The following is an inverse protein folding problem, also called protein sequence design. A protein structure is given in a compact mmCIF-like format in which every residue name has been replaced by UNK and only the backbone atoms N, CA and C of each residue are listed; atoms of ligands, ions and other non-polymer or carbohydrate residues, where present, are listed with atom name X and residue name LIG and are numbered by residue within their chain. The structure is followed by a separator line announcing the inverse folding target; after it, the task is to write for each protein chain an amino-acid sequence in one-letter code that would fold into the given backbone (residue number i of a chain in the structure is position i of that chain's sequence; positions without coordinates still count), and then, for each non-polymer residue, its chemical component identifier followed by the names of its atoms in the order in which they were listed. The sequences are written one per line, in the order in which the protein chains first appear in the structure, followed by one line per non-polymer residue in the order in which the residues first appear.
data_IF_163835647421
#
_entry.id   IF_163835647421
#
_cell.length_a   1.000
_cell.length_b   1.000
_cell.length_c   1.000
_cell.angle_alpha   90.00
_cell.angle_beta   90.00
_cell.angle_gamma   90.00
#
_symmetry.space_group_name_H-M   'P 1'
#
loop_
_entity.id
_entity.type
_entity.pdbx_description
1 polymer ?
#
# COMPACT_ATOMS: atom_id res chain seq x y z
N UNK A 1 -57.76 -17.93 65.60
CA UNK A 1 -56.77 -16.31 64.85
C UNK A 1 -55.48 -16.49 64.95
N UNK A 2 -55.31 -16.85 63.32
CA UNK A 2 -54.23 -16.82 62.99
C UNK A 2 -53.37 -15.81 62.28
N UNK A 3 -52.52 -15.05 62.85
CA UNK A 3 -51.83 -13.70 62.45
C UNK A 3 -50.83 -14.20 61.47
N UNK A 4 -51.10 -13.95 59.99
CA UNK A 4 -50.27 -13.55 58.95
C UNK A 4 -49.29 -12.83 59.18
N UNK A 5 -47.73 -12.56 59.84
CA UNK A 5 -46.59 -11.65 59.38
C UNK A 5 -45.86 -11.62 58.05
N UNK A 6 -46.46 -10.19 56.89
CA UNK A 6 -46.40 -9.62 56.06
C UNK A 6 -44.63 -9.46 56.41
N UNK A 7 -43.65 -9.99 55.80
CA UNK A 7 -42.35 -9.61 55.34
C UNK A 7 -42.11 -8.31 53.87
N UNK A 8 -41.52 -7.42 54.59
CA UNK A 8 -41.37 -6.25 53.62
C UNK A 8 -40.60 -6.95 52.71
N UNK A 9 -40.88 -6.86 50.76
CA UNK A 9 -39.53 -7.36 50.12
C UNK A 9 -38.60 -6.09 49.89
N UNK A 10 -36.87 -6.32 49.53
CA UNK A 10 -36.03 -5.72 49.24
C UNK A 10 -36.68 -5.47 47.95
N UNK A 11 -36.73 -4.32 47.30
CA UNK A 11 -36.63 -3.83 45.87
C UNK A 11 -35.15 -3.83 45.50
N UNK A 12 -34.82 -4.56 45.16
CA UNK A 12 -33.46 -4.49 44.36
C UNK A 12 -33.39 -3.34 42.72
N UNK A 13 -32.74 -2.28 43.03
CA UNK A 13 -32.23 -1.30 42.39
C UNK A 13 -31.71 -1.66 40.83
N UNK A 14 -31.88 -2.57 40.18
CA UNK A 14 -30.79 -2.91 39.15
C UNK A 14 -30.72 -1.08 38.25
N UNK A 15 -29.33 -0.57 38.53
CA UNK A 15 -28.43 0.34 37.76
C UNK A 15 -28.34 -0.28 36.49
N UNK A 16 -28.92 0.24 35.35
CA UNK A 16 -28.21 -0.32 34.02
C UNK A 16 -27.53 0.28 33.59
N UNK A 17 -25.86 0.17 33.36
CA UNK A 17 -25.13 1.24 32.69
C UNK A 17 -25.33 1.18 31.66
N UNK A 18 -26.04 2.12 30.89
CA UNK A 18 -26.22 2.38 29.46
C UNK A 18 -25.18 3.02 29.20
N UNK A 19 -23.68 2.26 28.34
CA UNK A 19 -22.80 2.26 27.35
C UNK A 19 -23.56 3.28 26.22
N UNK A 20 -23.26 4.61 26.62
CA UNK A 20 -23.64 5.76 25.44
C UNK A 20 -22.71 5.27 24.30
N UNK A 21 -23.45 4.31 23.42
CA UNK A 21 -22.81 4.53 21.91
C UNK A 21 -22.71 5.89 21.05
N UNK A 22 -21.73 6.65 21.40
CA UNK A 22 -21.64 7.83 20.78
C UNK A 22 -21.72 7.15 19.01
N UNK A 23 -22.22 8.64 18.19
CA UNK A 23 -22.29 8.14 16.86
C UNK A 23 -21.06 7.90 16.29
N UNK A 24 -20.88 6.62 15.56
CA UNK A 24 -19.91 6.46 15.02
C UNK A 24 -19.75 7.14 13.72
N UNK A 25 -18.94 8.27 14.14
CA UNK A 25 -18.93 9.08 12.91
C UNK A 25 -18.86 7.76 11.36
N UNK A 26 -19.45 8.10 9.91
CA UNK A 26 -19.26 7.66 8.50
C UNK A 26 -17.74 7.54 8.41
N UNK A 27 -17.38 6.31 8.37
CA UNK A 27 -16.15 6.06 8.32
C UNK A 27 -15.64 7.14 7.37
N UNK A 28 -15.32 8.33 7.47
CA UNK A 28 -14.73 9.33 6.94
C UNK A 28 -13.78 8.54 5.64
N UNK A 29 -13.93 9.64 4.42
CA UNK A 29 -12.98 9.63 3.02
C UNK A 29 -12.02 10.24 4.08
N UNK A 30 -10.92 9.98 3.82
CA UNK A 30 -9.47 10.60 4.45
C UNK A 30 -8.65 10.43 5.67
N UNK A 31 -9.34 9.18 6.34
CA UNK A 31 -8.11 9.06 7.57
C UNK A 31 -6.81 8.11 6.99
N UNK A 32 -5.57 8.51 7.34
CA UNK A 32 -4.60 8.06 6.79
C UNK A 32 -4.39 6.52 8.03
N UNK A 33 -4.56 5.81 7.79
CA UNK A 33 -4.12 4.02 8.50
C UNK A 33 -2.52 3.73 8.78
N UNK A 34 -2.35 3.03 10.01
CA UNK A 34 -1.07 3.00 10.22
C UNK A 34 -1.14 1.54 10.58
N UNK A 35 -0.42 0.25 10.06
CA UNK A 35 -0.47 -1.37 10.49
C UNK A 35 0.72 -1.48 10.74
N UNK A 36 0.60 -2.68 11.73
CA UNK A 36 1.92 -3.68 11.69
C UNK A 36 1.38 -5.05 11.56
N UNK A 37 1.98 -5.39 10.35
CA UNK A 37 1.67 -7.06 10.34
C UNK A 37 0.33 -7.39 10.19
N UNK A 38 -0.29 -6.29 8.82
CA UNK A 38 -1.97 -6.19 8.57
C UNK A 38 -3.26 -5.63 10.11
N UNK A 39 -2.18 -5.82 11.40
CA UNK A 39 -2.99 -4.71 12.07
C UNK A 39 -3.00 -3.35 12.34
N UNK A 40 -4.07 -2.58 12.39
CA UNK A 40 -4.32 -1.49 12.42
C UNK A 40 -3.66 -1.09 13.84
N UNK A 41 -2.61 -0.05 14.02
CA UNK A 41 -2.40 0.51 15.52
C UNK A 41 -2.46 1.85 16.07
N UNK A 42 -2.89 2.27 14.51
CA UNK A 42 -3.76 3.90 14.73
C UNK A 42 -4.27 4.78 13.38
N UNK A 43 -5.09 5.49 13.61
CA UNK A 43 -5.52 6.18 12.54
C UNK A 43 -5.53 7.51 13.11
N UNK A 44 -5.14 8.48 11.77
CA UNK A 44 -5.09 9.78 12.06
C UNK A 44 -6.11 10.16 10.60
N UNK A 45 -7.46 10.93 10.84
CA UNK A 45 -7.75 11.98 9.98
C UNK A 45 -6.97 13.55 10.10
N UNK A 46 -7.59 13.86 8.09
CA UNK A 46 -6.71 14.87 7.97
C UNK A 46 -6.50 16.11 9.33
N UNK A 47 -7.66 16.33 9.64
CA UNK A 47 -7.80 17.29 10.33
C UNK A 47 -6.26 17.32 11.50
N UNK A 48 -6.77 15.99 12.44
CA UNK A 48 -5.72 15.15 13.64
C UNK A 48 -4.16 15.26 13.03
N UNK A 49 -3.72 14.94 11.52
CA UNK A 49 -2.45 15.20 11.30
C UNK A 49 -2.08 16.23 10.67
N UNK A 50 -3.16 17.56 10.16
CA UNK A 50 -2.62 18.71 9.78
C UNK A 50 -2.43 19.46 11.04
N UNK A 51 -2.75 19.31 12.33
CA UNK A 51 -2.53 20.44 13.74
C UNK A 51 -1.76 19.38 14.33
N UNK A 52 -0.72 18.24 13.67
CA UNK A 52 0.24 17.85 14.89
C UNK A 52 1.16 17.85 14.18
N UNK A 53 1.43 17.58 12.45
CA UNK A 53 2.49 17.79 11.76
C UNK A 53 3.14 19.34 11.35
N UNK A 54 4.16 19.78 10.94
CA UNK A 54 4.74 20.97 10.53
C UNK A 54 4.25 20.91 9.10
N UNK A 55 3.08 21.10 9.06
CA UNK A 55 2.79 21.25 7.64
C UNK A 55 3.72 22.34 6.64
N UNK A 56 3.82 22.19 5.51
CA UNK A 56 4.97 23.29 4.79
C UNK A 56 4.29 22.77 3.09
N UNK A 57 4.63 23.66 2.13
CA UNK A 57 4.41 24.15 1.00
C UNK A 57 5.50 23.90 0.03
N UNK A 58 5.34 22.30 -0.21
CA UNK A 58 6.61 21.60 -1.33
C UNK A 58 6.03 21.91 -2.74
N UNK A 59 7.02 21.80 -3.64
CA UNK A 59 6.99 22.55 -5.18
C UNK A 59 7.73 21.07 -5.22
N UNK A 60 7.10 20.12 -6.30
CA UNK A 60 7.45 18.99 -7.34
C UNK A 60 7.23 18.81 -8.69
N UNK A 61 8.10 18.44 -9.36
CA UNK A 61 7.68 17.94 -10.37
C UNK A 61 7.08 16.52 -10.11
N UNK A 62 5.52 16.51 -10.94
CA UNK A 62 4.94 15.52 -10.28
C UNK A 62 4.86 14.41 -12.27
N UNK A 63 5.27 13.31 -11.34
CA UNK A 63 5.68 12.09 -12.29
C UNK A 63 4.57 12.17 -13.63
N UNK A 64 3.79 11.61 -13.37
CA UNK A 64 2.13 11.07 -13.70
C UNK A 64 1.84 12.03 -14.64
N UNK A 65 1.78 13.89 -14.62
CA UNK A 65 1.44 14.98 -15.39
C UNK A 65 2.53 15.75 -15.81
N UNK A 66 3.80 15.74 -15.10
CA UNK A 66 5.32 15.93 -16.02
C UNK A 66 5.19 17.92 -15.51
N UNK A 67 4.34 18.08 -14.76
CA UNK A 67 4.09 19.94 -14.15
C UNK A 67 4.55 19.79 -13.11
N UNK A 68 4.78 20.86 -13.08
CA UNK A 68 5.29 21.65 -11.53
C UNK A 68 3.66 22.07 -10.59
N UNK A 69 3.88 21.07 -9.56
CA UNK A 69 2.82 21.30 -8.37
C UNK A 69 3.58 21.99 -7.10
N UNK A 70 2.53 22.70 -6.28
CA UNK A 70 2.93 23.38 -5.07
C UNK A 70 2.20 21.83 -4.36
N UNK A 71 2.27 21.25 -3.25
CA UNK A 71 1.57 20.63 -2.60
C UNK A 71 1.39 21.42 -1.22
N UNK A 72 0.59 21.19 0.18
CA UNK A 72 0.26 21.37 1.16
C UNK A 72 0.82 19.63 1.71
N UNK A 73 2.04 19.46 2.28
CA UNK A 73 1.79 18.62 2.73
C UNK A 73 3.16 18.29 4.23
N UNK A 74 2.85 17.51 4.85
CA UNK A 74 3.45 17.00 5.89
C UNK A 74 4.53 15.93 5.86
N UNK A 75 5.74 16.53 6.52
CA UNK A 75 6.94 15.60 6.27
C UNK A 75 6.76 14.11 6.48
N UNK A 76 7.27 13.33 5.87
CA UNK A 76 6.48 11.49 5.96
C UNK A 76 6.97 11.01 7.44
N UNK A 77 8.36 11.64 7.64
CA UNK A 77 8.72 11.09 9.18
C UNK A 77 7.82 11.84 10.14
N UNK A 78 7.17 12.46 10.38
CA UNK A 78 6.45 13.27 11.24
C UNK A 78 5.07 12.62 10.97
N UNK A 79 4.96 12.62 10.16
CA UNK A 79 3.40 11.37 10.06
C UNK A 79 3.84 9.58 10.22
N UNK A 80 5.10 9.23 10.20
CA UNK A 80 5.27 8.03 11.25
C UNK A 80 5.36 8.30 11.95
N UNK A 81 6.00 9.05 13.15
CA UNK A 81 6.09 9.04 14.46
C UNK A 81 4.88 9.56 14.98
N UNK A 82 3.65 10.43 14.36
CA UNK A 82 2.30 10.13 14.94
C UNK A 82 1.75 9.24 14.72
N UNK A 83 1.64 8.46 13.95
CA UNK A 83 1.29 7.29 13.66
C UNK A 83 1.52 5.94 14.35
N UNK A 84 2.93 5.25 14.32
CA UNK A 84 3.32 4.45 15.30
C UNK A 84 3.73 4.79 16.50
N UNK A 85 4.10 6.08 16.75
CA UNK A 85 4.48 6.50 18.10
C UNK A 85 5.84 6.38 18.05
N UNK A 86 6.34 6.27 17.59
CA UNK A 86 7.92 5.76 16.98
C UNK A 86 8.68 7.06 16.04
N UNK A 87 9.96 6.89 16.28
CA UNK A 87 11.16 7.58 15.15
C UNK A 87 10.92 6.55 14.07
N UNK A 88 11.19 6.93 12.81
CA UNK A 88 11.44 6.40 11.61
C UNK A 88 12.75 5.33 11.65
N UNK A 89 14.09 5.89 12.24
CA UNK A 89 15.23 5.18 12.69
C UNK A 89 14.46 3.86 13.52
N UNK A 90 13.73 3.60 14.19
CA UNK A 90 13.67 2.34 15.06
C UNK A 90 13.17 1.50 14.14
N UNK A 91 12.49 1.99 13.24
CA UNK A 91 11.79 0.78 12.24
C UNK A 91 12.67 0.39 10.81
N UNK A 92 13.91 0.94 10.92
CA UNK A 92 14.56 0.85 9.77
C UNK A 92 14.91 -0.47 8.87
N UNK A 93 14.53 -1.36 9.98
CA UNK A 93 14.97 -2.63 9.67
C UNK A 93 14.15 -3.75 8.81
N UNK A 94 12.94 -2.84 8.85
CA UNK A 94 11.44 -3.49 8.35
C UNK A 94 11.59 -2.27 6.75
N UNK A 95 10.40 -3.49 6.82
CA UNK A 95 9.89 -3.42 4.99
C UNK A 95 8.56 -2.46 5.42
N UNK A 96 7.91 -1.97 4.61
CA UNK A 96 7.10 -1.03 4.34
C UNK A 96 6.12 -1.00 3.05
N UNK A 97 4.74 -1.07 3.41
CA UNK A 97 3.50 -1.17 2.26
C UNK A 97 3.09 -0.05 2.28
N UNK A 98 3.01 0.54 1.35
CA UNK A 98 2.04 1.60 1.46
C UNK A 98 0.89 1.41 0.10
N UNK A 99 -0.07 1.48 1.47
CA UNK A 99 -1.50 0.42 0.60
C UNK A 99 -2.26 1.59 -0.01
N UNK A 100 -2.87 1.56 -1.04
CA UNK A 100 -3.76 2.83 -1.73
C UNK A 100 -5.54 2.14 -1.89
N UNK A 101 -6.32 3.01 -1.84
CA UNK A 101 -7.92 2.52 -2.44
C UNK A 101 -8.32 1.93 -3.23
N UNK A 102 -7.40 1.75 -4.42
CA UNK A 102 -7.26 1.16 -5.93
C UNK A 102 -6.91 -0.37 -5.93
N UNK A 103 -6.60 -0.84 -4.33
CA UNK A 103 -5.53 -2.12 -4.21
C UNK A 103 -4.13 -1.79 -4.60
N UNK A 104 -3.24 -0.60 -5.00
CA UNK A 104 -2.45 -0.14 -5.29
C UNK A 104 -2.02 -0.87 -4.07
N UNK A 105 -0.21 -1.62 -4.29
CA UNK A 105 0.86 -1.90 -2.92
C UNK A 105 1.59 -1.89 -3.22
N UNK A 106 2.82 -0.40 -2.55
CA UNK A 106 4.20 -0.66 -3.47
C UNK A 106 4.44 -0.48 -2.20
N UNK A 107 5.83 -1.62 -1.87
CA UNK A 107 6.88 -1.86 -1.12
C UNK A 107 8.06 -1.19 -0.92
N UNK A 108 8.16 -0.39 0.26
CA UNK A 108 10.17 0.12 0.46
C UNK A 108 10.29 -0.14 1.33
N UNK A 109 11.28 0.55 1.90
CA UNK A 109 12.52 0.52 3.05
C UNK A 109 12.09 1.31 4.29
N UNK A 110 11.98 1.31 5.33
CA UNK A 110 11.55 1.84 6.49
C UNK A 110 12.47 2.73 6.66
N UNK A 111 13.74 2.41 6.02
CA UNK A 111 14.77 3.68 6.35
C UNK A 111 14.18 4.76 5.64
N UNK A 112 13.30 4.61 4.38
CA UNK A 112 13.44 5.83 3.66
C UNK A 112 12.37 6.48 4.42
N UNK A 113 11.30 6.22 4.97
CA UNK A 113 10.52 7.17 5.50
C UNK A 113 10.86 8.69 6.52
N UNK A 114 12.40 8.39 7.06
CA UNK A 114 12.87 9.00 7.89
C UNK A 114 14.03 9.83 7.03
N UNK A 115 14.28 9.65 5.74
CA UNK A 115 14.71 10.27 4.94
C UNK A 115 14.35 11.69 4.22
N UNK A 116 15.44 12.92 4.65
CA UNK A 116 14.67 14.11 4.12
C UNK A 116 14.21 13.84 2.32
N UNK A 117 13.03 15.39 2.06
CA UNK A 117 12.30 14.78 0.61
C UNK A 117 11.06 14.02 0.75
N UNK A 118 10.62 13.39 1.57
CA UNK A 118 9.35 12.60 2.29
C UNK A 118 8.47 13.34 2.41
N UNK A 119 7.26 13.41 2.03
CA UNK A 119 5.99 14.20 2.42
C UNK A 119 5.00 13.12 1.91
N UNK A 120 3.53 13.41 3.11
CA UNK A 120 2.77 13.00 2.99
C UNK A 120 1.62 14.18 2.32
N UNK A 121 1.68 14.48 0.90
CA UNK A 121 0.53 15.58 0.80
C UNK A 121 -0.72 15.35 0.95
N UNK A 122 -1.96 15.88 0.93
CA UNK A 122 -3.14 16.04 1.38
C UNK A 122 -3.92 17.21 0.37
N UNK A 123 -3.56 18.45 0.00
CA UNK A 123 -3.82 18.88 -1.23
C UNK A 123 -2.96 20.11 -1.82
N UNK A 124 -3.13 20.40 -3.46
CA UNK A 124 -2.32 21.45 -3.98
C UNK A 124 -2.61 22.56 -3.45
N UNK A 125 -1.59 23.79 -2.98
CA UNK A 125 -1.67 24.98 -2.51
C UNK A 125 -2.59 25.79 -3.17
N UNK A 126 -2.52 25.71 -4.78
CA UNK A 126 -2.42 26.34 -5.43
C UNK A 126 -4.44 26.62 -6.18
N UNK A 127 -5.14 25.37 -5.52
CA UNK A 127 -6.08 24.57 -5.76
C UNK A 127 -7.66 25.84 -5.27
N UNK A 128 -7.78 26.33 -5.78
CA UNK A 128 -9.19 26.88 -4.95
C UNK A 128 -10.28 25.73 -4.57
N UNK A 129 -10.69 25.91 -3.60
CA UNK A 129 -11.62 24.41 -2.98
C UNK A 129 -10.16 23.59 -2.19
N UNK A 130 -9.22 23.28 -2.50
CA UNK A 130 -8.59 22.82 -2.03
C UNK A 130 -8.54 21.18 -2.78
N UNK A 131 -7.94 20.11 -2.28
CA UNK A 131 -7.68 18.65 -2.53
C UNK A 131 -6.56 18.63 -3.85
N UNK A 132 -7.04 17.48 -5.32
CA UNK A 132 -6.03 17.93 -6.33
C UNK A 132 -6.54 17.94 -7.11
N UNK A 133 -5.90 18.17 -8.14
CA UNK A 133 -6.04 17.98 -9.64
C UNK A 133 -6.37 16.21 -10.27
N UNK A 134 -6.98 16.42 -11.24
CA UNK A 134 -7.12 14.97 -11.47
C UNK A 134 -5.88 14.53 -12.56
N UNK A 135 -5.04 12.97 -11.69
CA UNK A 135 -3.73 12.71 -12.53
C UNK A 135 -4.31 11.57 -13.78
N UNK A 136 -3.35 11.95 -14.23
CA UNK A 136 -2.98 10.98 -15.77
C UNK A 136 -4.41 11.17 -16.85
N UNK A 137 -4.45 10.15 -17.82
CA UNK A 137 -5.42 10.78 -19.02
C UNK A 137 -6.87 9.66 -18.20
N UNK A 138 -6.66 9.42 -17.00
CA UNK A 138 -7.94 8.83 -16.96
C UNK A 138 -8.69 9.84 -15.64
N UNK A 139 -8.13 10.76 -15.06
CA UNK A 139 -8.69 11.87 -14.43
C UNK A 139 -8.98 11.17 -13.19
N UNK A 140 -8.27 10.59 -12.46
CA UNK A 140 -7.90 9.92 -11.15
C UNK A 140 -7.68 11.29 -10.28
N UNK A 141 -8.34 11.58 -9.51
CA UNK A 141 -8.50 12.01 -7.84
C UNK A 141 -6.86 11.23 -6.96
N UNK A 142 -6.24 11.91 -6.74
CA UNK A 142 -4.94 11.45 -6.03
C UNK A 142 -5.01 11.30 -4.34
N UNK A 143 -6.60 12.11 -4.02
CA UNK A 143 -6.74 12.05 -2.35
C UNK A 143 -6.79 10.70 -2.02
N UNK A 144 -7.23 10.65 -0.63
CA UNK A 144 -7.07 11.60 0.52
C UNK A 144 -5.97 12.48 0.51
N UNK A 145 -4.56 11.25 0.52
CA UNK A 145 -3.21 11.34 0.71
C UNK A 145 -2.29 10.67 -0.45
N UNK A 146 -1.62 11.73 -0.85
CA UNK A 146 -0.42 11.46 -1.79
C UNK A 146 0.90 11.85 -1.34
N UNK A 147 1.87 10.19 -1.20
CA UNK A 147 3.26 10.42 -1.28
C UNK A 147 3.98 11.03 -2.48
N UNK A 148 4.97 11.75 -2.02
CA UNK A 148 5.54 12.77 -2.56
C UNK A 148 7.23 12.89 -2.41
N UNK A 149 8.08 13.10 -2.89
CA UNK A 149 9.53 13.09 -2.75
C UNK A 149 10.27 14.48 -3.85
N UNK A 150 10.83 15.15 -3.43
CA UNK A 150 11.32 17.03 -3.44
C UNK A 150 12.60 16.04 -4.21
N UNK A 151 13.68 15.55 -4.05
CA UNK A 151 15.11 15.28 -3.69
C UNK A 151 14.98 14.79 -5.11
N UNK A 152 16.20 15.10 -6.19
CA UNK A 152 16.00 14.85 -7.46
C UNK A 152 16.43 13.96 -7.12
N UNK A 153 17.25 12.69 -7.04
CA UNK A 153 17.11 10.89 -6.78
C UNK A 153 16.09 10.21 -6.14
N UNK A 154 15.51 10.95 -5.69
CA UNK A 154 13.94 10.22 -5.05
C UNK A 154 12.93 9.74 -6.19
N UNK A 155 13.11 9.56 -7.04
CA UNK A 155 12.23 8.95 -8.02
C UNK A 155 11.81 7.76 -7.83
N UNK A 156 10.54 7.06 -8.20
CA UNK A 156 9.85 6.24 -8.60
C UNK A 156 11.02 4.82 -9.09
N UNK A 157 11.67 5.16 -10.03
CA UNK A 157 12.79 3.81 -10.59
C UNK A 157 14.03 3.52 -9.52
N UNK A 158 14.06 4.54 -8.57
CA UNK A 158 15.50 4.66 -7.38
C UNK A 158 14.81 3.77 -6.43
N UNK A 159 13.37 3.43 -6.44
CA UNK A 159 12.58 3.09 -5.34
C UNK A 159 12.31 3.88 -4.14
N UNK A 160 11.93 5.05 -4.84
CA UNK A 160 10.52 6.49 -3.93
C UNK A 160 9.38 6.15 -4.18
N UNK A 161 8.02 5.28 -3.88
CA UNK A 161 7.02 5.15 -4.64
C UNK A 161 6.56 6.14 -4.46
N UNK A 162 5.57 7.29 -5.28
CA UNK A 162 4.95 8.01 -5.21
C UNK A 162 2.92 7.28 -5.13
N UNK A 163 2.83 6.58 -4.30
CA UNK A 163 1.66 6.24 -4.10
C UNK A 163 0.37 7.45 -3.86
N UNK A 164 -0.39 7.31 -4.57
CA UNK A 164 -1.56 8.42 -4.96
C UNK A 164 -2.59 7.42 -4.01
N UNK A 165 -4.23 8.30 -3.26
CA UNK A 165 -5.42 7.10 -3.07
C UNK A 165 -4.44 6.71 -1.54
N UNK A 166 -3.54 7.30 -1.11
CA UNK A 166 -3.07 6.48 -0.09
C UNK A 166 -4.02 6.44 1.07
N UNK A 167 -4.58 4.89 1.50
CA UNK A 167 -4.81 4.83 2.74
C UNK A 167 -4.58 4.02 4.00
N UNK A 168 -3.35 3.55 3.83
CA UNK A 168 -2.90 3.16 4.79
C UNK A 168 -0.99 3.17 4.81
N UNK A 169 -0.29 3.38 5.59
CA UNK A 169 1.26 2.70 5.91
C UNK A 169 1.40 1.69 6.68
N UNK A 170 1.77 0.44 6.02
CA UNK A 170 1.94 -0.70 7.21
C UNK A 170 3.72 -1.24 7.42
N UNK A 171 4.33 -1.42 8.58
CA UNK A 171 5.72 -1.62 8.85
C UNK A 171 5.12 -2.90 8.77
N UNK A 172 6.00 -4.03 8.07
CA UNK A 172 6.29 -5.31 8.49
C UNK A 172 7.30 -6.13 7.50
N UNK A 173 7.41 -7.10 7.85
CA UNK A 173 8.40 -8.26 7.34
C UNK A 173 7.67 -8.70 5.76
N UNK A 174 7.72 -7.93 4.62
CA UNK A 174 7.39 -8.54 3.23
C UNK A 174 7.10 -10.30 3.16
N UNK A 175 7.94 -10.51 3.65
CA UNK A 175 8.06 -12.15 3.31
C UNK A 175 7.72 -13.21 4.43
N UNK A 176 7.28 -12.33 5.41
CA UNK A 176 6.19 -12.56 6.86
C UNK A 176 4.88 -12.22 6.32
N UNK A 177 4.27 -11.47 6.17
CA UNK A 177 3.38 -11.01 5.44
C UNK A 177 2.79 -11.68 4.17
N UNK A 178 3.71 -11.66 3.28
CA UNK A 178 3.01 -12.60 2.11
C UNK A 178 3.87 -14.36 2.14
N UNK A 179 3.94 -14.70 2.77
CA UNK A 179 4.68 -16.30 2.77
C UNK A 179 4.72 -17.19 1.76
N UNK A 180 3.82 -16.61 0.86
CA UNK A 180 3.42 -17.66 -0.74
C UNK A 180 4.18 -16.90 -1.50
N UNK A 181 4.90 -15.96 -1.40
CA UNK A 181 5.28 -15.42 -2.86
C UNK A 181 6.65 -14.90 -3.31
N UNK A 182 7.47 -16.13 -1.74
CA UNK A 182 8.94 -16.22 -2.40
C UNK A 182 9.36 -17.60 -2.43
N UNK A 183 9.90 -18.14 -3.38
CA UNK A 183 10.47 -19.21 -4.69
C UNK A 183 10.87 -20.31 -3.50
N UNK A 184 10.49 -21.06 -2.98
CA UNK A 184 11.10 -21.47 -1.87
C UNK A 184 11.67 -23.14 -2.61
N UNK A 185 12.66 -23.60 -1.67
CA UNK A 185 13.16 -24.76 -1.76
C UNK A 185 13.93 -24.27 -3.23
N UNK A 186 14.93 -23.52 -3.41
CA UNK A 186 15.81 -22.62 -4.39
C UNK A 186 16.88 -21.89 -3.91
N UNK A 187 17.97 -21.90 -4.46
CA UNK A 187 19.46 -21.51 -4.05
C UNK A 187 18.70 -20.03 -4.04
N UNK A 188 19.05 -19.13 -3.00
CA UNK A 188 18.41 -17.56 -3.01
C UNK A 188 19.50 -17.03 -3.75
N UNK A 189 21.10 -17.38 -4.45
CA UNK A 189 21.48 -16.52 -5.47
C UNK A 189 21.11 -17.15 -7.01
N UNK A 190 20.33 -17.73 -6.83
CA UNK A 190 19.53 -18.47 -8.21
C UNK A 190 19.15 -16.82 -8.80
N UNK A 191 18.43 -17.68 -10.33
CA UNK A 191 17.82 -16.89 -10.78
C UNK A 191 16.70 -16.24 -10.38
N UNK A 192 16.03 -17.40 -10.00
CA UNK A 192 14.55 -17.35 -9.28
C UNK A 192 13.99 -16.74 -8.75
N UNK A 193 15.32 -16.38 -7.51
CA UNK A 193 15.25 -14.96 -6.59
C UNK A 193 15.51 -14.07 -6.99
N UNK A 194 16.71 -14.02 -7.91
CA UNK A 194 16.38 -12.94 -9.08
C UNK A 194 15.65 -12.22 -9.43
N UNK A 195 14.78 -13.17 -10.10
CA UNK A 195 13.37 -13.13 -10.84
C UNK A 195 11.93 -12.56 -9.56
N UNK A 196 12.35 -12.85 -8.40
CA UNK A 196 11.36 -12.47 -7.29
C UNK A 196 11.95 -11.46 -6.87
N UNK A 197 13.32 -10.78 -6.87
CA UNK A 197 14.02 -9.44 -6.43
C UNK A 197 12.78 -8.55 -7.89
N UNK A 198 12.68 -8.82 -8.64
CA UNK A 198 12.16 -7.78 -10.17
C UNK A 198 10.51 -8.00 -9.52
N UNK A 199 9.85 -9.15 -9.70
CA UNK A 199 9.07 -9.02 -9.10
C UNK A 199 8.32 -8.37 -7.78
N UNK A 200 8.59 -8.03 -6.85
CA UNK A 200 8.92 -7.27 -5.68
C UNK A 200 9.30 -6.10 -5.91
N UNK A 201 10.16 -5.41 -6.71
CA UNK A 201 10.55 -4.44 -7.03
C UNK A 201 9.71 -3.27 -8.33
N UNK A 202 8.94 -4.16 -9.08
CA UNK A 202 8.31 -3.95 -10.56
C UNK A 202 7.04 -4.37 -10.08
N UNK A 203 5.85 -5.33 -10.15
CA UNK A 203 5.03 -5.95 -10.18
C UNK A 203 4.03 -6.10 -9.40
N UNK A 204 4.76 -6.29 -8.16
CA UNK A 204 4.34 -6.52 -6.94
C UNK A 204 2.52 -5.35 -6.45
N UNK A 205 3.54 -4.23 -7.00
CA UNK A 205 2.60 -2.84 -6.83
C UNK A 205 1.31 -3.00 -7.37
N UNK A 206 0.54 -3.84 -8.19
CA UNK A 206 -0.15 -3.96 -9.16
C UNK A 206 -1.03 -5.48 -9.33
N UNK A 207 0.09 -6.48 -8.67
CA UNK A 207 -0.25 -7.68 -9.15
C UNK A 207 -0.10 -8.87 -7.94
N UNK A 208 -0.95 -9.75 -7.80
CA UNK A 208 -0.52 -10.64 -6.64
C UNK A 208 0.11 -12.09 -7.48
N UNK A 209 0.80 -12.88 -6.52
CA UNK A 209 1.26 -14.26 -6.74
C UNK A 209 0.66 -15.03 -5.74
N UNK A 210 -0.14 -16.61 -6.08
CA UNK A 210 -0.90 -16.98 -4.86
C UNK A 210 -1.94 -16.07 -4.13
N UNK A 211 -2.28 -15.32 -4.32
CA UNK A 211 -3.62 -14.35 -3.90
C UNK A 211 -2.98 -13.30 -2.74
N UNK A 212 -1.70 -13.16 -2.91
CA UNK A 212 -0.47 -12.15 -2.25
C UNK A 212 0.10 -11.21 -2.88
N UNK A 213 -0.49 -9.55 -2.52
CA UNK A 213 0.34 -8.68 -3.34
C UNK A 213 -0.86 -7.88 -3.90
N UNK A 214 -0.29 -6.75 -4.64
CA UNK A 214 -1.04 -5.49 -5.04
C UNK A 214 -2.37 -6.47 -5.95
N UNK A 215 -3.89 -5.52 -5.91
CA UNK A 215 -5.17 -6.12 -6.75
C UNK A 215 -5.62 -5.22 -7.83
N UNK A 216 -4.74 -4.03 -8.46
CA UNK A 216 -4.54 -3.66 -9.64
C UNK A 216 -4.90 -4.10 -10.99
N UNK A 217 -4.32 -5.36 -10.95
CA UNK A 217 -3.86 -6.40 -11.89
C UNK A 217 -3.94 -7.72 -11.07
N UNK A 218 -4.27 -9.05 -12.43
CA UNK A 218 -4.91 -10.11 -12.22
C UNK A 218 -3.55 -10.91 -11.09
N UNK A 219 -3.92 -11.69 -10.33
CA UNK A 219 -2.95 -12.58 -10.04
C UNK A 219 -1.94 -13.48 -10.87
N UNK A 220 -0.82 -13.35 -10.77
CA UNK A 220 0.15 -14.13 -11.91
C UNK A 220 0.44 -15.80 -11.86
N UNK A 221 -0.48 -16.15 -11.01
CA UNK A 221 0.15 -17.76 -10.35
C UNK A 221 -1.35 -18.41 -10.51
N UNK A 222 -2.71 -18.23 -9.83
CA UNK A 222 -3.34 -19.01 -9.64
C UNK A 222 -4.40 -18.12 -10.06
N UNK A 223 -5.83 -18.91 -10.74
CA UNK A 223 -5.86 -20.57 -10.87
C UNK A 223 -4.66 -21.30 -11.66
N UNK A 224 -4.51 -20.30 -12.56
CA UNK A 224 -3.32 -20.79 -13.43
C UNK A 224 -1.84 -19.85 -13.53
N UNK A 225 -0.97 -20.28 -13.67
CA UNK A 225 0.11 -19.33 -14.05
C UNK A 225 0.53 -18.46 -15.18
N UNK A 226 0.68 -17.33 -15.12
CA UNK A 226 0.98 -16.63 -16.30
C UNK A 226 1.67 -17.65 -17.27
N UNK A 227 2.62 -18.21 -17.34
CA UNK A 227 4.01 -19.13 -17.88
C UNK A 227 3.21 -20.39 -18.10
N UNK A 228 1.72 -20.60 -17.73
CA UNK A 228 1.05 -22.08 -17.90
C UNK A 228 0.89 -21.63 -19.33
N UNK A 229 -0.28 -20.59 -19.81
CA UNK A 229 -1.15 -20.07 -20.76
C UNK A 229 -0.78 -19.35 -21.63
N UNK A 230 0.45 -18.27 -21.53
CA UNK A 230 0.88 -17.27 -22.34
C UNK A 230 2.70 -17.85 -22.35
N UNK A 231 3.40 -17.67 -24.14
CA UNK A 231 4.68 -18.14 -24.72
C UNK A 231 5.38 -16.98 -23.82
N UNK A 232 6.35 -17.96 -23.21
CA UNK A 232 7.57 -16.82 -22.89
C UNK A 232 7.99 -15.35 -23.90
N UNK A 233 8.11 -15.73 -24.61
CA UNK A 233 8.60 -14.56 -25.88
C UNK A 233 7.35 -13.55 -25.75
N UNK A 234 6.35 -13.93 -25.62
CA UNK A 234 4.88 -13.04 -26.50
C UNK A 234 4.93 -12.10 -24.90
N UNK A 235 5.19 -13.12 -23.61
CA UNK A 235 5.16 -12.38 -21.95
C UNK A 235 6.29 -11.18 -22.00
N UNK A 236 7.36 -11.68 -22.42
CA UNK A 236 8.65 -10.59 -22.11
C UNK A 236 8.31 -9.28 -22.81
N UNK A 237 7.64 -9.57 -24.67
CA UNK A 237 7.36 -8.30 -25.21
C UNK A 237 6.21 -7.21 -24.29
N UNK A 238 4.87 -8.58 -23.78
CA UNK A 238 4.00 -7.70 -23.19
C UNK A 238 4.57 -6.82 -22.36
N UNK A 239 5.39 -7.61 -21.11
CA UNK A 239 5.71 -6.91 -20.21
C UNK A 239 6.58 -5.47 -20.35
N UNK A 240 7.42 -5.67 -21.79
CA UNK A 240 8.00 -4.15 -21.61
C UNK A 240 7.21 -3.25 -22.87
N UNK A 241 6.19 -3.72 -23.22
CA UNK A 241 5.33 -3.23 -23.59
C UNK A 241 3.82 -3.70 -24.49
N UNK A 242 3.48 -3.18 -23.16
CA UNK A 242 1.90 -4.04 -23.21
C UNK A 242 0.83 -3.06 -24.11
N UNK A 243 0.96 -2.08 -24.24
CA UNK A 243 0.22 -1.60 -25.35
C UNK A 243 0.52 -1.91 -26.81
N UNK A 244 1.26 -2.38 -27.18
CA UNK A 244 1.65 -3.15 -28.47
C UNK A 244 0.61 -4.16 -29.14
N UNK A 245 0.26 -4.62 -27.58
CA UNK A 245 -0.69 -5.76 -27.92
C UNK A 245 -2.08 -5.38 -27.40
N UNK A 246 -2.72 -4.69 -26.29
CA UNK A 246 -3.63 -3.63 -26.16
C UNK A 246 -3.57 -3.13 -25.65
N UNK A 247 -4.54 -1.92 -25.64
CA UNK A 247 -5.19 -0.85 -24.66
C UNK A 247 -4.90 -1.52 -23.00
N UNK A 248 -4.81 -0.94 -22.45
CA UNK A 248 -4.90 -1.29 -20.90
C UNK A 248 -3.63 -0.23 -19.52
N UNK A 249 -3.86 -0.58 -18.30
CA UNK A 249 -3.54 0.16 -17.47
C UNK A 249 -2.12 -0.01 -17.06
N UNK A 250 -1.22 -1.45 -17.76
CA UNK A 250 0.11 -1.53 -17.57
C UNK A 250 0.62 -1.15 -18.02
N UNK A 251 1.55 0.16 -17.25
CA UNK A 251 3.02 0.90 -17.87
C UNK A 251 3.80 0.16 -18.35
N UNK A 252 4.39 0.48 -19.46
CA UNK A 252 5.26 -0.31 -19.91
C UNK A 252 6.69 -0.92 -19.13
N UNK A 253 7.71 -1.66 -19.05
CA UNK A 253 8.57 -1.94 -18.13
C UNK A 253 9.88 -1.92 -19.27
N UNK A 254 9.85 -0.69 -19.82
CA UNK A 254 11.06 -0.18 -20.79
C UNK A 254 12.54 -0.65 -20.36
N UNK A 255 12.83 -0.41 -18.85
CA UNK A 255 14.30 -0.19 -17.83
C UNK A 255 14.43 -1.42 -17.57
N UNK A 256 13.70 -2.59 -17.88
CA UNK A 256 14.14 -3.88 -17.68
C UNK A 256 15.03 -4.85 -18.44
N UNK A 257 16.11 -5.31 -18.34
CA UNK A 257 17.14 -5.50 -18.98
C UNK A 257 16.69 -7.47 -19.62
N UNK A 258 17.08 -7.70 -20.57
CA UNK A 258 16.71 -9.27 -21.07
C UNK A 258 17.13 -10.23 -19.74
N UNK A 259 18.20 -10.15 -18.73
CA UNK A 259 18.31 -10.46 -17.63
C UNK A 259 17.32 -10.74 -17.05
N UNK A 260 17.16 -9.31 -16.38
CA UNK A 260 15.90 -9.05 -15.29
C UNK A 260 14.31 -9.58 -16.20
N UNK A 261 14.00 -9.77 -17.33
CA UNK A 261 12.92 -10.92 -18.21
C UNK A 261 13.15 -12.59 -17.57
N UNK A 262 14.62 -13.18 -18.36
CA UNK A 262 14.88 -13.85 -17.77
C UNK A 262 14.47 -14.24 -16.17
N UNK A 263 15.03 -14.02 -15.85
CA UNK A 263 15.05 -14.06 -14.14
C UNK A 263 13.51 -14.23 -13.62
N UNK A 264 12.49 -13.02 -13.75
CA UNK A 264 11.03 -12.91 -14.11
C UNK A 264 11.05 -14.34 -14.07
N UNK A 265 10.60 -15.01 -15.64
CA UNK A 265 10.09 -15.64 -15.98
C UNK A 265 10.42 -16.85 -15.23
N UNK A 266 11.70 -17.18 -15.18
CA UNK A 266 12.59 -18.43 -14.44
C UNK A 266 11.67 -17.85 -12.36
N UNK A 267 11.52 -17.54 -11.99
CA UNK A 267 10.54 -16.69 -10.98
C UNK A 267 9.27 -17.41 -11.29
N UNK A 268 8.29 -17.26 -12.02
CA UNK A 268 6.81 -17.42 -12.36
C UNK A 268 7.17 -19.17 -12.69
N UNK A 269 7.75 -19.63 -13.21
CA UNK A 269 8.50 -21.20 -13.34
C UNK A 269 8.11 -22.19 -12.46
N UNK A 270 9.42 -21.18 -11.37
CA UNK A 270 8.90 -21.63 -9.95
C UNK A 270 7.79 -21.89 -9.18
N UNK A 271 6.82 -20.72 -9.56
CA UNK A 271 5.73 -20.06 -8.32
C UNK A 271 4.83 -21.43 -8.92
N UNK A 272 4.49 -21.94 -10.15
CA UNK A 272 4.04 -22.49 -11.13
C UNK A 272 3.49 -23.59 -10.34
N UNK A 273 5.06 -24.08 -9.58
CA UNK A 273 5.13 -25.87 -9.26
C UNK A 273 4.74 -25.17 -7.44
N UNK A 274 4.53 -24.14 -6.99
CA UNK A 274 4.40 -23.77 -5.78
C UNK A 274 2.98 -22.63 -5.41
N UNK A 275 2.05 -23.26 -5.93
CA UNK A 275 0.81 -23.11 -6.09
C UNK A 275 -0.23 -22.74 -4.74
N UNK A 276 -0.83 -21.72 -3.97
CA UNK A 276 -1.55 -21.74 -3.08
C UNK A 276 -2.41 -20.50 -3.21
N UNK A 277 -3.52 -21.70 -3.58
CA UNK A 277 -5.14 -20.70 -4.03
C UNK A 277 -5.87 -20.58 -3.02
N UNK A 278 -6.10 -19.02 -2.49
CA UNK A 278 -7.10 -19.30 -1.60
C UNK A 278 -8.30 -19.11 -1.62
N UNK A 279 -8.77 -19.49 -2.78
CA UNK A 279 -10.25 -18.92 -3.71
C UNK A 279 -10.62 -20.83 -3.88
N UNK A 280 -9.48 -21.37 -4.15
CA UNK A 280 -9.90 -23.22 -4.32
C UNK A 280 -10.94 -24.00 -3.61
N UNK A 281 -11.18 -23.60 -1.93
CA UNK A 281 -11.90 -23.94 -1.41
C UNK A 281 -13.58 -23.55 -1.40
N UNK A 282 -13.48 -22.98 -2.07
CA UNK A 282 -15.18 -21.63 -1.95
C UNK A 282 -15.99 -22.57 -3.38
#
# INVERSE_FOLDING_TARGET
MTFRRRRPGVAALLLAAGAAFGPTAPAGAGALRFLRDDVEVARLDLDALRSRCAVQTIAVLEPYSGRRVRYLACPLGDVVRLGFGEEPAALAGHDVLFRALDGYMKPTTAARLGEHGGFAAFAEADRPGGGFSPLGRKGVDPGPFYVVWTGASQREADGYPWPYQLEAIEVTDLTTRYPHIAPRDTPHDGLAWAGFGVFRGQCIACHSVNGEGGRVGPDLNVPMSIVEYRPVEQLKRYIRNPATFRYGNMPPQTHLTPHDLDALIAYFEVMRTQKHDPGASR
#
